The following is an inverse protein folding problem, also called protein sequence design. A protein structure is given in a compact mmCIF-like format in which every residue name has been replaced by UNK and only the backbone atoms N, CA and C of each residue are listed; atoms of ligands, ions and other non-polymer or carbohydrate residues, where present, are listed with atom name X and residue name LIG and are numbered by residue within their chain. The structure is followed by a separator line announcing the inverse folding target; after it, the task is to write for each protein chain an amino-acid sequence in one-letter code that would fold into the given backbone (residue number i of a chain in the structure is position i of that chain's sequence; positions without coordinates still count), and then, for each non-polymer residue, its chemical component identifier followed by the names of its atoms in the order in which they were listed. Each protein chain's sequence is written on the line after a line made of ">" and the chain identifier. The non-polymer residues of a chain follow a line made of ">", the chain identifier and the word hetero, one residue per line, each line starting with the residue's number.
data_IF_798174278199
#
_entry.id   IF_798174278199
#
_cell.length_a   1.000
_cell.length_b   1.000
_cell.length_c   1.000
_cell.angle_alpha   90.00
_cell.angle_beta   90.00
_cell.angle_gamma   90.00
#
_symmetry.space_group_name_H-M   'P 1'
#
loop_
_entity.id
_entity.type
_entity.pdbx_description
1 polymer ?
#
# COMPACT_ATOMS: atom_id res chain seq x y z
N UNK A 1 22.24 14.03 -13.89
CA UNK A 1 20.85 14.80 -12.79
C UNK A 1 20.87 15.49 -11.67
N UNK A 2 19.85 16.01 -11.26
CA UNK A 2 19.85 16.53 -9.90
C UNK A 2 20.02 15.04 -8.60
N UNK A 3 21.21 15.68 -8.04
CA UNK A 3 20.88 14.34 -6.57
C UNK A 3 20.18 14.41 -5.64
N UNK A 4 19.21 15.34 -5.79
CA UNK A 4 17.72 15.55 -5.11
C UNK A 4 18.62 15.34 -3.22
N UNK A 5 17.57 14.92 -2.48
CA UNK A 5 17.76 14.60 -1.08
C UNK A 5 17.86 12.82 -0.89
N UNK A 6 19.29 12.29 -0.64
CA UNK A 6 19.34 11.00 -0.75
C UNK A 6 18.77 10.52 0.26
N UNK A 7 18.87 11.48 1.75
CA UNK A 7 18.01 10.54 2.98
C UNK A 7 16.75 10.80 2.79
N UNK A 8 16.02 11.73 1.59
CA UNK A 8 14.62 11.43 1.25
C UNK A 8 14.10 9.80 0.82
N UNK A 9 15.09 9.87 -0.53
CA UNK A 9 14.97 8.76 -1.16
C UNK A 9 15.75 7.25 -0.26
N UNK A 10 15.97 7.41 0.51
CA UNK A 10 16.54 5.97 1.67
C UNK A 10 14.92 6.03 2.22
N UNK A 11 14.46 6.58 2.58
CA UNK A 11 13.84 6.99 3.64
C UNK A 11 12.55 6.28 3.30
N UNK A 12 12.01 6.77 1.94
CA UNK A 12 11.20 6.22 0.72
C UNK A 12 11.28 5.40 0.57
N UNK A 13 12.54 4.29 0.46
CA UNK A 13 12.99 3.16 0.14
C UNK A 13 12.44 2.30 1.46
N UNK A 14 13.02 2.69 2.35
CA UNK A 14 12.23 2.24 3.22
C UNK A 14 10.92 1.72 3.75
N UNK A 15 10.19 3.04 3.62
CA UNK A 15 8.68 2.80 3.23
C UNK A 15 7.88 1.91 2.65
N UNK A 16 8.76 1.80 1.10
CA UNK A 16 8.08 0.91 -0.06
C UNK A 16 8.13 -0.57 0.47
N UNK A 17 9.39 -0.70 1.08
CA UNK A 17 9.96 -1.88 2.02
C UNK A 17 8.55 -2.50 2.94
N UNK A 18 7.87 -1.84 3.92
CA UNK A 18 7.58 -2.15 4.68
C UNK A 18 6.04 -1.95 4.28
N UNK A 19 5.43 -1.19 3.45
CA UNK A 19 4.04 -1.34 2.14
C UNK A 19 4.33 -2.79 1.59
N UNK A 20 5.33 -3.43 1.37
CA UNK A 20 5.41 -4.53 0.73
C UNK A 20 4.81 -6.04 1.64
N UNK A 21 5.47 -5.77 3.15
CA UNK A 21 4.93 -6.85 3.93
C UNK A 21 4.11 -6.16 4.98
N UNK A 22 3.24 -5.31 4.36
CA UNK A 22 2.24 -5.00 5.24
C UNK A 22 0.90 -5.91 4.97
N UNK A 23 -0.19 -6.79 6.10
CA UNK A 23 -0.11 -6.36 7.51
C UNK A 23 0.92 -6.58 8.27
N UNK A 24 1.51 -7.83 8.05
CA UNK A 24 2.43 -8.95 8.69
C UNK A 24 3.62 -8.03 9.18
N UNK A 25 4.20 -7.12 8.37
CA UNK A 25 5.07 -6.41 8.95
C UNK A 25 6.28 -6.77 8.76
N UNK A 26 7.36 -6.13 9.30
CA UNK A 26 8.86 -6.69 9.05
C UNK A 26 10.12 -5.83 10.24
N UNK A 27 10.55 -6.42 10.47
CA UNK A 27 11.38 -5.83 11.17
C UNK A 27 13.09 -4.88 10.95
N UNK A 28 13.26 -4.42 11.96
CA UNK A 28 14.26 -3.26 11.34
C UNK A 28 15.80 -4.35 10.74
N UNK A 29 16.09 -5.02 11.35
CA UNK A 29 17.09 -5.95 10.58
C UNK A 29 17.01 -6.82 9.36
N UNK A 30 15.84 -6.47 8.98
CA UNK A 30 15.50 -7.45 7.93
C UNK A 30 15.44 -5.81 6.94
N UNK A 31 14.94 -5.25 7.35
CA UNK A 31 15.19 -3.72 6.43
C UNK A 31 16.11 -2.95 6.17
N UNK A 32 17.30 -3.23 6.92
CA UNK A 32 18.94 -3.16 6.72
C UNK A 32 19.29 -3.74 6.11
N UNK A 33 19.05 -5.23 6.08
CA UNK A 33 19.61 -6.29 5.04
C UNK A 33 19.28 -5.96 3.79
N UNK A 34 17.68 -5.44 3.58
CA UNK A 34 17.17 -5.49 2.15
C UNK A 34 17.51 -4.55 1.26
N UNK A 35 17.65 -3.16 2.74
CA UNK A 35 18.06 -1.83 2.24
C UNK A 35 19.60 -1.81 1.33
N UNK A 36 20.58 -2.52 1.94
CA UNK A 36 21.81 -2.34 2.19
C UNK A 36 21.98 -1.21 3.23
N UNK A 37 21.69 -0.72 4.09
CA UNK A 37 22.16 0.49 4.98
C UNK A 37 22.27 -0.27 6.23
N UNK A 38 22.81 0.72 7.00
CA UNK A 38 23.69 0.60 7.88
C UNK A 38 22.33 0.63 9.30
N UNK A 39 22.37 -0.51 10.32
CA UNK A 39 21.26 -0.33 11.09
C UNK A 39 20.86 1.28 12.18
N UNK A 40 22.34 1.91 12.30
CA UNK A 40 21.37 3.56 13.20
C UNK A 40 20.94 4.28 11.89
N UNK A 41 21.34 3.91 10.30
CA UNK A 41 20.78 5.23 9.89
C UNK A 41 19.26 4.61 9.56
N UNK A 42 18.85 3.33 9.62
CA UNK A 42 17.78 2.84 9.09
C UNK A 42 16.60 2.67 10.71
N UNK A 43 17.74 3.09 11.49
CA UNK A 43 16.40 3.46 12.44
C UNK A 43 16.06 4.91 12.57
N UNK A 44 17.45 5.45 12.33
CA UNK A 44 16.56 6.76 12.05
C UNK A 44 15.53 7.42 11.75
N UNK A 45 15.99 6.35 10.01
CA UNK A 45 15.27 7.39 9.10
C UNK A 45 13.48 6.64 9.34
N UNK A 46 13.32 5.19 9.92
CA UNK A 46 12.16 4.77 10.33
C UNK A 46 11.47 5.43 11.42
N UNK A 47 11.94 6.16 12.19
CA UNK A 47 12.05 6.89 13.22
C UNK A 47 11.34 8.40 12.79
N UNK A 48 11.60 8.69 11.73
CA UNK A 48 11.14 10.22 11.64
C UNK A 48 9.59 9.29 10.66
N UNK A 49 9.70 8.41 9.64
CA UNK A 49 8.20 7.55 9.50
C UNK A 49 7.42 7.63 10.39
N UNK A 50 7.86 7.08 11.65
CA UNK A 50 6.72 7.00 12.56
C UNK A 50 6.30 8.12 13.28
N UNK A 51 7.69 9.42 13.66
CA UNK A 51 6.87 9.90 13.95
C UNK A 51 5.84 10.85 12.75
N UNK A 52 5.99 11.06 11.61
CA UNK A 52 5.39 11.39 10.49
C UNK A 52 3.55 10.86 10.23
N UNK A 53 3.65 9.58 11.16
CA UNK A 53 2.50 8.81 10.81
C UNK A 53 2.26 7.70 9.34
N UNK A 54 3.58 8.02 9.32
CA UNK A 54 3.34 6.75 7.74
C UNK A 54 3.98 5.57 8.28
N UNK A 55 4.80 5.05 8.88
CA UNK A 55 4.72 4.18 9.54
C UNK A 55 3.89 3.78 11.37
N UNK A 56 4.35 2.52 11.64
CA UNK A 56 4.07 2.30 13.25
C UNK A 56 4.53 1.28 13.45
N UNK A 57 5.37 1.54 14.63
CA UNK A 57 6.11 -0.46 15.10
C UNK A 57 4.92 -0.91 16.29
N UNK A 58 4.78 -2.38 15.74
CA UNK A 58 4.06 -2.87 16.59
C UNK A 58 4.85 -3.18 17.99
N UNK A 59 4.31 -2.77 19.05
CA UNK A 59 4.79 -3.10 20.81
C UNK A 59 5.26 -4.23 20.74
N UNK A 60 4.22 -5.65 20.13
CA UNK A 60 4.44 -6.87 20.09
C UNK A 60 5.46 -7.07 18.99
N UNK A 61 6.79 -7.66 18.87
CA UNK A 61 7.41 -7.93 17.80
C UNK A 61 8.56 -6.86 17.20
N UNK A 62 8.07 -5.90 17.20
CA UNK A 62 8.67 -4.82 17.09
C UNK A 62 9.03 -4.46 15.84
N UNK A 63 7.64 -5.48 14.60
CA UNK A 63 7.21 -4.89 13.45
C UNK A 63 7.19 -3.74 13.07
N UNK A 64 7.70 -3.00 11.74
CA UNK A 64 7.15 -2.18 11.53
C UNK A 64 5.72 -1.96 10.54
N UNK A 65 4.84 -1.11 10.22
CA UNK A 65 3.25 -1.63 9.36
C UNK A 65 2.94 -0.24 8.89
N UNK A 66 2.60 0.28 8.43
CA UNK A 66 1.81 1.51 7.82
C UNK A 66 1.23 2.16 8.79
N UNK A 67 1.39 3.06 8.86
CA UNK A 67 0.77 4.27 9.79
C UNK A 67 -0.60 4.94 9.52
N UNK A 68 -1.09 5.54 10.67
CA UNK A 68 -2.26 5.98 10.45
C UNK A 68 -2.33 7.11 9.31
N UNK A 69 -1.62 7.83 8.79
CA UNK A 69 -1.45 8.68 7.54
C UNK A 69 -1.72 8.32 6.22
N UNK A 70 -1.26 7.19 5.90
CA UNK A 70 -1.51 6.19 5.21
C UNK A 70 -3.19 5.66 4.72
N UNK A 71 -3.52 5.81 5.52
CA UNK A 71 -5.20 5.85 5.31
C UNK A 71 -5.57 7.32 5.36
N UNK A 72 -4.95 8.01 5.90
CA UNK A 72 -5.57 9.59 4.90
C UNK A 72 -5.08 9.60 3.45
N UNK A 73 -4.18 9.40 2.84
CA UNK A 73 -3.32 9.24 1.88
C UNK A 73 -4.01 8.45 0.66
N UNK A 74 -4.70 7.41 0.92
CA UNK A 74 -5.62 6.47 0.57
C UNK A 74 -6.95 7.30 -0.13
N UNK A 75 -7.55 7.41 1.03
CA UNK A 75 -8.52 8.05 0.27
C UNK A 75 -8.56 9.56 0.01
N UNK A 76 -7.90 10.46 0.05
CA UNK A 76 -7.39 11.37 -0.92
C UNK A 76 -6.96 11.14 -2.25
N UNK A 77 -6.42 10.00 -2.61
CA UNK A 77 -5.50 9.55 -3.60
C UNK A 77 -6.99 8.75 -4.35
N UNK A 78 -8.22 8.64 -3.48
CA UNK A 78 -9.08 7.59 -4.75
C UNK A 78 -9.99 9.20 -5.21
N UNK A 79 -10.10 9.75 -4.12
CA UNK A 79 -11.03 11.25 -4.48
C UNK A 79 -10.33 11.87 -5.71
N UNK A 80 -9.05 11.67 -6.03
CA UNK A 80 -8.19 12.06 -7.10
C UNK A 80 -8.76 11.08 -8.39
N UNK A 81 -8.63 9.99 -8.20
CA UNK A 81 -8.75 8.79 -9.27
C UNK A 81 -10.34 8.38 -9.35
N UNK A 82 -10.84 9.52 -9.95
CA UNK A 82 -12.68 8.66 -9.85
C UNK A 82 -12.57 7.49 -11.25
N UNK A 83 -11.79 6.95 -11.68
CA UNK A 83 -11.93 5.71 -12.71
C UNK A 83 -13.01 4.63 -11.76
N UNK A 84 -12.83 4.61 -10.43
CA UNK A 84 -13.85 3.30 -9.79
C UNK A 84 -15.06 4.04 -9.76
N UNK A 85 -15.36 5.27 -10.20
CA UNK A 85 -16.62 5.85 -9.66
C UNK A 85 -17.37 5.39 -11.66
N UNK A 86 -16.31 5.97 -12.45
CA UNK A 86 -17.04 5.61 -13.76
C UNK A 86 -17.13 4.05 -13.81
N UNK A 87 -16.48 3.42 -13.64
CA UNK A 87 -17.22 1.97 -14.20
C UNK A 87 -17.77 1.09 -12.94
N UNK A 88 -17.82 1.67 -11.76
CA UNK A 88 -18.96 0.76 -10.72
C UNK A 88 -19.78 0.32 -11.60
N UNK A 89 -20.81 1.16 -12.10
CA UNK A 89 -22.24 0.82 -12.72
C UNK A 89 -21.80 -0.23 -13.45
N UNK A 90 -21.09 0.03 -14.45
CA UNK A 90 -20.89 -1.01 -15.50
C UNK A 90 -20.20 -2.59 -14.72
N UNK A 91 -19.42 -2.69 -13.81
CA UNK A 91 -18.86 -3.38 -12.84
C UNK A 91 -20.03 -4.37 -12.69
N UNK A 92 -21.36 -3.61 -11.96
CA UNK A 92 -22.89 -4.23 -11.11
C UNK A 92 -23.57 -4.85 -12.28
N UNK A 93 -23.00 -4.27 -13.54
CA UNK A 93 -24.36 -4.52 -14.59
C UNK A 93 -23.76 -5.67 -15.05
N UNK A 94 -22.29 -6.13 -14.98
CA UNK A 94 -21.94 -7.09 -15.56
C UNK A 94 -22.11 -8.56 -14.84
N UNK A 95 -22.04 -8.11 -12.96
CA UNK A 95 -22.29 -8.92 -12.47
C UNK A 95 -23.89 -9.30 -12.30
N UNK A 96 -24.79 -9.09 -12.32
CA UNK A 96 -26.33 -8.90 -12.50
C UNK A 96 -26.34 -9.77 -13.54
N UNK A 97 -25.87 -9.10 -14.90
CA UNK A 97 -25.95 -10.29 -15.81
C UNK A 97 -25.24 -11.51 -16.07
N UNK A 98 -24.46 -11.74 -15.71
CA UNK A 98 -23.36 -13.39 -15.49
C UNK A 98 -23.98 -13.68 -14.16
N UNK A 99 -24.29 -13.26 -13.28
CA UNK A 99 -24.30 -13.67 -11.87
C UNK A 99 -23.10 -13.91 -10.85
N UNK A 100 -22.14 -13.76 -11.83
CA UNK A 100 -20.41 -13.51 -11.00
C UNK A 100 -20.18 -12.34 -10.11
N UNK A 101 -19.09 -12.50 -9.81
CA UNK A 101 -18.18 -11.34 -9.00
C UNK A 101 -17.71 -10.55 -10.25
N UNK A 102 -17.57 -9.11 -10.18
CA UNK A 102 -16.70 -8.79 -10.93
C UNK A 102 -16.28 -8.17 -10.38
N UNK A 103 -14.74 -7.34 -11.10
CA UNK A 103 -13.72 -6.56 -10.38
C UNK A 103 -12.52 -5.89 -11.49
N UNK A 104 -12.93 -4.93 -10.93
CA UNK A 104 -11.80 -3.72 -11.86
C UNK A 104 -10.38 -3.86 -11.22
N UNK A 105 -9.32 -3.92 -12.65
CA UNK A 105 -8.28 -4.28 -11.90
C UNK A 105 -7.42 -3.28 -12.53
N UNK A 106 -6.16 -2.23 -11.89
CA UNK A 106 -5.33 -1.62 -12.75
C UNK A 106 -3.80 -1.99 -12.69
N UNK A 107 -2.98 -1.98 -13.22
CA UNK A 107 -1.40 -1.51 -13.06
C UNK A 107 -1.22 -0.69 -12.76
N UNK A 108 -0.10 -1.26 -11.33
CA UNK A 108 0.33 -0.50 -10.66
C UNK A 108 1.95 -0.71 -10.93
N UNK A 109 2.94 0.01 -11.89
CA UNK A 109 4.39 -0.99 -11.57
C UNK A 109 4.11 -2.09 -12.18
N UNK A 110 5.15 -3.06 -11.39
CA UNK A 110 4.59 -4.35 -11.87
C UNK A 110 3.65 -5.23 -11.61
N UNK A 111 2.78 -4.57 -10.24
CA UNK A 111 1.82 -5.41 -9.70
C UNK A 111 0.68 -5.31 -10.42
N UNK A 112 -0.67 -5.76 -9.83
CA UNK A 112 -1.82 -5.37 -9.94
C UNK A 112 -2.86 -4.65 -8.49
N UNK A 113 -3.77 -3.82 -9.31
CA UNK A 113 -4.48 -3.48 -7.76
C UNK A 113 -6.06 -3.41 -8.76
N UNK A 114 -6.58 -4.39 -7.70
CA UNK A 114 -7.90 -4.79 -7.46
C UNK A 114 -8.79 -3.13 -6.89
N UNK A 115 -9.10 -2.36 -7.45
CA UNK A 115 -9.81 -0.93 -6.91
C UNK A 115 -11.63 -0.99 -7.05
N UNK A 116 -11.94 -1.84 -7.24
CA UNK A 116 -13.23 -1.88 -7.21
C UNK A 116 -13.87 -3.56 -7.72
N UNK A 117 -15.16 -3.91 -6.97
CA UNK A 117 -15.52 -5.15 -6.84
C UNK A 117 -16.94 -5.02 -7.15
N UNK A 118 -18.15 -5.66 -7.72
CA UNK A 118 -19.35 -6.33 -7.89
C UNK A 118 -19.60 -7.52 -7.74
N UNK A 119 -20.63 -8.15 -7.13
CA UNK A 119 -21.31 -9.31 -6.22
C UNK A 119 -22.67 -9.53 -7.57
N UNK A 120 -22.16 -10.57 -7.80
CA UNK A 120 -23.29 -11.25 -8.65
C UNK A 120 -23.92 -11.82 -7.45
N UNK A 121 -24.87 -12.87 -8.03
CA UNK A 121 -26.04 -13.35 -7.67
C UNK A 121 -26.16 -15.27 -7.16
N UNK A 122 -25.09 -15.28 -7.83
CA UNK A 122 -24.39 -16.95 -7.78
C UNK A 122 -24.14 -17.18 -6.71
N UNK A 123 -24.59 -18.47 -5.74
CA UNK A 123 -24.00 -18.88 -4.03
C UNK A 123 -22.16 -18.69 -4.29
N UNK A 124 -21.88 -19.74 -5.69
CA UNK A 124 -20.12 -19.19 -5.46
C UNK A 124 -19.63 -18.27 -6.04
N UNK A 125 -19.06 -17.34 -6.23
CA UNK A 125 -18.17 -16.28 -6.65
C UNK A 125 -16.56 -16.64 -6.75
N UNK A 126 -16.23 -16.30 -8.22
CA UNK A 126 -15.22 -16.44 -8.55
C UNK A 126 -14.59 -15.51 -7.81
#
# INVERSE_FOLDING_TARGET
>A
MTQGSQTLARGLELFKLVVAHHPTGIRLTDLARLSGLERPTVHRLLASLVREGLLAQQETGKRYVLGHYCGQLAVAARNEAPIQDTYAPLLKDIAEATGDATFLVVQSGFDTLCIARAVGTYVIQA
#
